data_IF_974466100915
#
_entry.id   IF_974466100915
#
_cell.length_a   1.000
_cell.length_b   1.000
_cell.length_c   1.000
_cell.angle_alpha   90.00
_cell.angle_beta   90.00
_cell.angle_gamma   90.00
#
_symmetry.space_group_name_H-M   'P 1'
#
loop_
_entity.id
_entity.type
_entity.pdbx_description
1 polymer ?
#
# COMPACT_ATOMS: atom_id res chain seq x y z
N UNK A 1 7.68 -19.95 33.60
CA UNK A 1 8.12 -20.68 31.50
C UNK A 1 7.53 -19.26 30.68
N UNK A 2 8.66 -18.55 30.36
CA UNK A 2 8.07 -17.31 29.60
C UNK A 2 7.39 -18.09 28.42
N UNK A 3 6.26 -17.63 27.58
CA UNK A 3 5.86 -17.69 26.35
C UNK A 3 6.18 -16.49 25.26
N UNK A 4 6.85 -16.70 24.76
CA UNK A 4 7.24 -15.80 23.14
C UNK A 4 6.07 -15.71 22.78
N UNK A 5 5.21 -14.75 22.31
CA UNK A 5 4.46 -14.31 20.91
C UNK A 5 5.12 -14.10 20.26
N UNK A 6 4.97 -14.78 18.78
CA UNK A 6 6.13 -15.00 17.46
C UNK A 6 4.68 -14.03 16.53
N UNK A 7 4.89 -12.67 16.87
CA UNK A 7 4.72 -12.01 15.69
C UNK A 7 4.90 -12.22 13.96
N UNK A 8 3.98 -12.84 13.37
CA UNK A 8 4.48 -12.80 12.28
C UNK A 8 5.04 -11.42 11.29
N UNK A 9 6.10 -11.43 10.62
CA UNK A 9 6.11 -10.25 10.15
C UNK A 9 6.09 -10.02 8.90
N UNK A 10 4.79 -9.44 8.40
CA UNK A 10 4.63 -8.99 6.79
C UNK A 10 5.47 -8.27 6.17
N UNK A 11 6.10 -9.18 5.29
CA UNK A 11 7.07 -9.04 4.08
C UNK A 11 6.56 -7.34 3.88
N UNK A 12 7.21 -6.41 3.71
CA UNK A 12 7.12 -5.46 2.92
C UNK A 12 8.61 -5.42 1.77
N UNK A 13 8.01 -5.24 0.31
CA UNK A 13 8.97 -4.98 -0.73
C UNK A 13 9.59 -4.07 -0.71
N UNK A 14 11.02 -4.01 -0.69
CA UNK A 14 11.60 -2.76 -0.56
C UNK A 14 12.21 -3.04 -2.37
N UNK A 15 11.87 -1.84 -2.92
CA UNK A 15 12.57 -1.58 -4.29
C UNK A 15 13.54 -0.45 -4.22
N UNK A 16 15.28 -0.20 -5.32
CA UNK A 16 15.58 0.95 -5.05
C UNK A 16 15.12 1.94 -5.93
N UNK A 17 14.94 1.41 -7.12
CA UNK A 17 14.37 2.75 -8.03
C UNK A 17 12.99 2.35 -8.99
N UNK A 18 12.01 3.03 -8.34
CA UNK A 18 10.74 2.63 -9.40
C UNK A 18 10.33 3.93 -10.52
N UNK A 19 9.55 3.58 -11.90
CA UNK A 19 9.16 4.22 -12.95
C UNK A 19 7.82 5.01 -11.96
N UNK A 20 7.45 6.10 -12.26
CA UNK A 20 6.26 6.46 -11.53
C UNK A 20 5.67 7.32 -12.81
N UNK A 21 5.93 6.90 -13.94
CA UNK A 21 5.89 7.03 -15.47
C UNK A 21 4.28 7.43 -15.37
N UNK A 22 3.09 6.70 -14.94
CA UNK A 22 1.74 6.65 -14.69
C UNK A 22 0.89 6.33 -13.66
N UNK A 23 0.84 8.12 -13.07
CA UNK A 23 0.21 7.87 -11.99
C UNK A 23 -1.33 7.07 -12.16
N UNK A 24 -1.94 6.82 -11.34
CA UNK A 24 -3.24 5.64 -10.81
C UNK A 24 -2.64 4.61 -11.38
N UNK A 25 -1.78 4.17 -11.85
CA UNK A 25 -1.68 2.59 -12.02
C UNK A 25 -1.41 1.68 -11.00
N UNK A 26 -0.66 1.59 -9.98
CA UNK A 26 -0.31 1.38 -8.39
C UNK A 26 -0.77 2.32 -7.61
N UNK A 27 -2.00 2.34 -7.33
CA UNK A 27 -2.19 3.24 -6.11
C UNK A 27 -2.32 2.42 -4.96
N UNK A 28 -1.62 3.45 -3.71
CA UNK A 28 -1.31 2.55 -2.47
C UNK A 28 -3.04 2.58 -1.83
N UNK A 29 -2.92 1.38 -1.24
CA UNK A 29 -4.36 0.84 -0.86
C UNK A 29 -3.84 0.48 0.83
N UNK A 30 -2.66 0.27 1.34
CA UNK A 30 -2.62 0.24 2.79
C UNK A 30 -3.45 1.78 3.73
N UNK A 31 -3.14 1.78 4.69
CA UNK A 31 -3.26 2.45 5.91
C UNK A 31 -2.57 4.01 5.76
N UNK A 32 -3.06 4.83 6.10
CA UNK A 32 -1.88 6.50 6.36
C UNK A 32 -1.14 5.55 7.63
N UNK A 33 -1.75 5.07 8.92
CA UNK A 33 -0.76 4.60 10.04
C UNK A 33 0.65 3.05 9.05
N UNK A 34 -0.28 2.63 8.70
CA UNK A 34 0.70 1.54 8.00
C UNK A 34 2.22 2.59 7.52
N UNK A 35 1.69 3.18 6.23
CA UNK A 35 2.76 3.51 5.44
C UNK A 35 3.29 4.58 6.31
N UNK A 36 3.58 5.25 7.43
CA UNK A 36 4.19 6.12 8.25
C UNK A 36 4.98 5.34 8.97
N UNK A 37 4.41 4.42 9.55
CA UNK A 37 4.80 3.68 10.32
C UNK A 37 6.19 3.02 10.07
N UNK A 38 6.43 2.74 8.28
CA UNK A 38 7.73 2.01 7.86
C UNK A 38 8.62 2.77 7.89
N UNK A 39 8.46 4.37 8.08
CA UNK A 39 9.43 5.67 8.15
C UNK A 39 10.41 5.48 9.28
N UNK A 40 11.03 4.36 9.38
CA UNK A 40 12.16 4.08 10.92
C UNK A 40 12.47 5.13 11.66
N UNK A 41 13.05 5.71 10.53
CA UNK A 41 13.96 6.95 11.12
C UNK A 41 13.38 8.47 11.26
N UNK A 42 12.05 8.68 10.67
CA UNK A 42 11.04 9.38 11.30
C UNK A 42 10.74 9.09 12.98
N UNK A 43 11.19 9.93 14.29
CA UNK A 43 10.84 9.77 15.30
C UNK A 43 9.34 9.54 15.79
N UNK A 44 9.28 8.86 16.53
CA UNK A 44 7.56 8.41 16.50
C UNK A 44 6.72 9.20 17.22
N UNK A 45 6.91 9.86 18.03
CA UNK A 45 6.37 11.32 18.02
C UNK A 45 5.71 12.27 16.90
N UNK A 46 6.42 12.14 15.60
CA UNK A 46 6.87 13.14 14.72
C UNK A 46 5.58 12.13 14.00
N UNK A 47 6.13 10.90 13.83
CA UNK A 47 4.87 10.02 12.93
C UNK A 47 3.39 9.55 13.44
N UNK A 48 3.38 9.69 15.01
CA UNK A 48 2.11 10.33 15.17
C UNK A 48 1.26 11.33 14.72
N UNK A 49 2.12 12.19 14.76
CA UNK A 49 1.37 13.97 13.99
C UNK A 49 1.21 13.95 13.10
N UNK A 50 2.25 13.40 11.76
CA UNK A 50 1.92 13.23 11.07
C UNK A 50 0.76 12.05 9.98
N UNK A 51 0.79 11.12 11.07
CA UNK A 51 -0.54 10.18 10.93
C UNK A 51 -1.80 11.05 11.13
N UNK A 52 -2.11 11.69 12.35
CA UNK A 52 -3.06 12.83 12.29
C UNK A 52 -3.29 13.62 11.58
N UNK A 53 -2.32 14.39 11.03
CA UNK A 53 -2.43 15.72 10.39
C UNK A 53 -2.82 14.99 8.88
N UNK A 54 -2.51 13.68 7.97
CA UNK A 54 -2.51 13.16 6.68
C UNK A 54 -4.24 12.80 7.09
N UNK A 55 -4.56 12.30 7.86
CA UNK A 55 -6.02 11.64 7.92
C UNK A 55 -6.87 12.51 8.24
N UNK A 56 -6.76 13.58 8.82
CA UNK A 56 -7.64 14.95 9.37
C UNK A 56 -7.42 15.83 8.30
N UNK A 57 -6.87 15.33 7.58
CA UNK A 57 -6.46 16.18 5.86
C UNK A 57 -6.24 18.01 6.13
N UNK A 58 -5.27 18.03 7.29
CA UNK A 58 -4.35 18.94 7.85
C UNK A 58 -2.84 19.40 7.31
N UNK A 59 -3.66 19.98 5.91
CA UNK A 59 -2.28 20.18 4.69
C UNK A 59 -1.59 21.05 5.77
N UNK A 60 -0.43 21.03 5.60
CA UNK A 60 0.38 22.62 5.46
C UNK A 60 0.36 23.19 3.67
N UNK A 61 0.74 22.59 2.63
CA UNK A 61 0.29 23.23 1.44
C UNK A 61 -0.38 21.95 0.25
N UNK A 62 -0.74 22.92 -0.56
CA UNK A 62 -1.50 22.57 -1.94
C UNK A 62 -0.53 22.37 -3.31
N UNK A 63 -0.40 21.14 -3.53
CA UNK A 63 0.92 21.40 -4.42
C UNK A 63 0.75 20.70 -5.79
N UNK A 64 1.55 20.77 -7.01
CA UNK A 64 1.03 20.10 -8.54
C UNK A 64 2.83 19.90 -8.16
N UNK A 65 3.24 18.38 -8.49
CA UNK A 65 4.12 17.29 -9.02
C UNK A 65 3.84 17.47 -10.32
N UNK A 66 5.05 17.96 -10.95
CA UNK A 66 5.47 18.30 -12.52
C UNK A 66 6.74 16.96 -12.29
N UNK A 67 6.59 16.68 -13.92
CA UNK A 67 8.14 15.82 -14.51
C UNK A 67 9.20 16.69 -13.12
N UNK A 68 9.57 17.66 -13.34
CA UNK A 68 11.49 17.86 -12.67
C UNK A 68 11.28 18.90 -11.74
N UNK A 69 9.83 19.06 -11.17
CA UNK A 69 9.52 20.02 -10.27
C UNK A 69 8.11 19.55 -9.03
N UNK A 70 8.28 20.33 -8.00
CA UNK A 70 7.18 20.30 -7.32
C UNK A 70 6.43 21.83 -6.61
N UNK A 71 5.77 22.40 -7.68
CA UNK A 71 5.07 23.78 -6.87
C UNK A 71 3.85 23.76 -6.19
N UNK A 72 4.12 24.62 -5.36
CA UNK A 72 3.25 24.87 -4.23
C UNK A 72 3.72 26.30 -3.77
N UNK A 73 2.89 26.38 -2.36
CA UNK A 73 3.10 27.37 -1.37
C UNK A 73 4.78 27.76 -1.19
N UNK A 74 5.50 26.73 -0.95
CA UNK A 74 6.81 26.79 -0.68
C UNK A 74 7.35 26.13 -1.47
N UNK A 75 9.32 26.31 -1.56
CA UNK A 75 10.15 25.24 -2.56
C UNK A 75 10.28 23.95 -1.86
N UNK A 76 10.11 23.43 -2.84
CA UNK A 76 10.73 21.88 -2.61
C UNK A 76 11.70 21.53 -3.60
N UNK A 77 12.49 20.72 -2.71
CA UNK A 77 13.21 19.72 -3.98
C UNK A 77 12.33 18.67 -4.62
N UNK A 78 12.44 18.39 -6.59
CA UNK A 78 12.16 17.66 -6.96
C UNK A 78 12.05 16.12 -6.72
N UNK A 79 13.30 15.44 -6.11
CA UNK A 79 13.33 14.54 -5.61
C UNK A 79 12.33 14.00 -4.61
N UNK A 80 11.59 12.90 -4.70
CA UNK A 80 10.39 12.23 -4.17
C UNK A 80 11.25 10.47 -3.64
N UNK A 81 11.57 10.31 -2.33
CA UNK A 81 11.89 9.05 -1.58
C UNK A 81 10.67 8.50 -0.94
N UNK A 82 11.21 7.23 -0.76
CA UNK A 82 10.30 6.25 0.04
C UNK A 82 9.03 6.23 -0.21
N UNK A 83 8.43 6.32 -1.65
CA UNK A 83 7.28 5.65 -2.61
C UNK A 83 6.37 4.75 -1.99
N UNK A 84 5.14 4.77 -1.46
CA UNK A 84 4.54 3.72 -0.88
C UNK A 84 3.47 3.57 -2.22
N UNK A 85 3.77 2.01 -2.66
CA UNK A 85 2.63 1.92 -3.53
C UNK A 85 2.05 0.53 -3.35
N UNK A 86 1.15 0.12 -4.04
CA UNK A 86 -0.28 -1.09 -3.74
C UNK A 86 0.07 -1.21 -2.50
N UNK A 87 -0.34 -2.37 -2.12
CA UNK A 87 -0.47 -2.37 -0.09
C UNK A 87 0.48 -2.53 0.68
N UNK A 88 2.46 -3.40 -0.04
CA UNK A 88 3.24 -3.43 0.93
C UNK A 88 4.41 -3.33 -0.10
N UNK A 89 4.46 -2.29 -1.34
CA UNK A 89 5.53 -1.68 -1.51
C UNK A 89 6.33 -0.91 -1.59
N UNK A 90 7.19 -0.26 -1.03
CA UNK A 90 8.16 0.79 -0.66
C UNK A 90 9.11 1.17 -2.04
N UNK A 91 9.17 2.21 -2.88
CA UNK A 91 10.26 2.55 -3.60
C UNK A 91 11.49 3.48 -2.71
N UNK A 92 12.40 3.34 -2.75
CA UNK A 92 13.04 4.06 -2.22
C UNK A 92 13.78 5.31 -3.01
N UNK A 93 13.77 5.65 -4.55
CA UNK A 93 13.24 6.85 -5.25
C UNK A 93 12.40 6.36 -6.36
N UNK A 94 11.90 7.37 -6.75
CA UNK A 94 11.06 7.46 -7.89
C UNK A 94 10.97 8.06 -9.17
N UNK A 95 11.06 7.84 -10.32
CA UNK A 95 11.48 8.87 -11.09
C UNK A 95 10.51 9.13 -12.15
N UNK A 96 10.03 10.45 -13.13
CA UNK A 96 8.82 10.70 -13.92
C UNK A 96 8.92 10.84 -15.27
N UNK A 97 10.31 10.50 -15.58
CA UNK A 97 11.03 10.92 -16.74
C UNK A 97 9.99 10.98 -18.16
N UNK A 98 9.00 9.96 -17.47
CA UNK A 98 8.05 9.28 -18.69
C UNK A 98 6.73 10.77 -19.05
N UNK A 99 6.93 11.23 -17.58
CA UNK A 99 5.44 12.26 -17.65
C UNK A 99 5.79 13.25 -18.97
N UNK A 100 4.39 14.36 -19.37
CA UNK A 100 5.31 15.55 -20.57
C UNK A 100 5.57 16.46 -19.44
N UNK A 101 5.90 17.74 -20.55
CA UNK A 101 6.40 18.33 -19.26
C UNK A 101 4.90 19.57 -18.98
N UNK A 102 3.96 19.29 -19.65
CA UNK A 102 2.29 20.08 -19.01
C UNK A 102 1.77 18.97 -18.36
N UNK A 103 2.49 17.90 -17.79
CA UNK A 103 1.45 16.51 -16.70
C UNK A 103 1.17 17.10 -15.43
N UNK A 104 0.55 17.39 -14.45
CA UNK A 104 0.75 17.50 -13.18
C UNK A 104 -0.46 16.64 -12.43
N UNK A 105 0.58 16.36 -11.38
CA UNK A 105 -0.58 15.37 -10.53
C UNK A 105 -0.68 16.68 -8.85
N UNK A 106 -2.09 16.68 -8.87
CA UNK A 106 -2.38 17.24 -7.70
C UNK A 106 -1.89 16.99 -6.45
N UNK A 107 -1.34 17.42 -5.35
CA UNK A 107 -0.94 16.66 -4.39
C UNK A 107 -1.53 17.55 -2.88
N UNK A 108 -1.36 16.81 -1.59
CA UNK A 108 -1.16 17.64 -0.53
C UNK A 108 -0.20 17.17 0.54
N UNK A 109 0.82 18.20 1.41
CA UNK A 109 2.05 18.00 1.88
C UNK A 109 2.04 18.94 3.23
N UNK A 110 2.69 17.19 4.28
CA UNK A 110 1.92 17.54 5.59
C UNK A 110 3.63 16.83 6.40
N UNK A 111 3.61 18.37 6.96
CA UNK A 111 4.97 18.86 7.49
C UNK A 111 5.02 18.48 9.35
N UNK A 112 5.78 18.02 10.09
CA UNK A 112 5.92 17.99 11.50
C UNK A 112 7.68 18.20 11.15
N UNK A 113 8.20 19.69 11.52
CA UNK A 113 9.82 19.89 11.51
C UNK A 113 9.86 19.88 9.95
N UNK A 114 11.32 19.37 10.35
CA UNK A 114 12.14 19.10 9.30
C UNK A 114 11.33 17.71 8.07
N UNK A 115 10.35 16.84 8.86
CA UNK A 115 10.05 15.62 7.70
C UNK A 115 8.73 16.05 6.92
N UNK A 116 8.57 16.08 5.75
CA UNK A 116 7.67 16.42 4.93
C UNK A 116 7.46 15.28 4.15
N UNK A 117 5.63 15.05 4.52
CA UNK A 117 5.13 13.70 3.23
C UNK A 117 4.16 14.69 2.46
N UNK A 118 4.51 13.53 1.28
CA UNK A 118 3.63 14.37 0.04
C UNK A 118 2.63 13.00 -0.39
N UNK A 119 1.22 13.60 -0.59
CA UNK A 119 0.26 13.02 -1.14
C UNK A 119 -0.63 12.99 -2.36
N UNK A 120 -0.33 12.38 -3.13
CA UNK A 120 -1.02 12.54 -4.38
C UNK A 120 -2.26 12.13 -4.62
N UNK A 121 -2.95 12.83 -5.29
CA UNK A 121 -4.80 12.96 -4.77
C UNK A 121 -5.32 11.63 -5.82
N UNK A 122 -4.61 11.36 -7.20
CA UNK A 122 -4.94 10.40 -7.94
C UNK A 122 -4.45 8.64 -7.40
N UNK A 123 -3.46 8.81 -7.10
CA UNK A 123 -2.65 7.58 -6.28
C UNK A 123 -2.73 7.60 -4.88
N UNK A 124 -2.97 8.42 -3.98
CA UNK A 124 -2.74 8.28 -2.50
C UNK A 124 -1.58 7.48 -2.30
N UNK A 125 -0.73 7.76 -2.80
CA UNK A 125 1.12 7.61 -2.99
C UNK A 125 1.89 8.34 -1.71
N UNK A 126 1.66 7.47 -0.56
CA UNK A 126 2.59 8.72 0.86
C UNK A 126 4.10 8.57 0.22
N UNK A 127 4.53 9.86 -0.03
CA UNK A 127 6.43 9.73 0.37
C UNK A 127 6.92 11.10 0.71
N UNK A 128 7.98 10.38 1.03
CA UNK A 128 9.33 12.14 1.29
C UNK A 128 9.17 13.15 0.39
N UNK A 129 9.25 14.27 1.05
CA UNK A 129 9.77 15.27 -0.09
C UNK A 129 10.23 16.58 0.82
N UNK A 130 11.46 17.30 0.30
CA UNK A 130 12.13 17.89 1.34
C UNK A 130 11.55 19.51 1.11
N UNK A 131 11.60 20.48 1.64
CA UNK A 131 11.56 21.73 1.86
C UNK A 131 12.81 22.33 1.86
N UNK A 132 12.61 22.98 0.63
CA UNK A 132 14.73 24.13 -0.08
C UNK A 132 14.13 25.26 1.11
N UNK A 133 15.46 25.38 2.31
CA UNK A 133 15.52 25.90 3.21
C UNK A 133 15.94 27.12 2.56
N UNK A 134 14.93 28.39 3.11
CA UNK A 134 15.14 29.70 2.37
C UNK A 134 14.33 29.88 1.04
N UNK A 135 13.47 28.99 0.71
CA UNK A 135 12.44 29.29 -0.04
C UNK A 135 11.17 29.74 0.19
N UNK A 136 11.04 31.05 0.75
CA UNK A 136 9.67 31.30 0.83
C UNK A 136 8.86 31.66 -0.39
N UNK A 137 7.38 31.76 0.11
CA UNK A 137 6.12 31.48 -0.92
C UNK A 137 7.20 31.60 -2.09
N UNK A 138 6.78 30.35 -2.65
CA UNK A 138 7.31 29.71 -3.95
C UNK A 138 5.88 30.40 -5.15
N UNK A 139 5.93 31.49 -5.95
CA UNK A 139 5.51 31.76 -7.19
C UNK A 139 5.81 30.83 -8.44
N UNK A 140 4.44 30.49 -8.68
CA UNK A 140 4.85 29.92 -9.57
C UNK A 140 5.08 30.64 -11.00
N UNK A 141 6.35 31.13 -11.38
CA UNK A 141 6.31 32.19 -12.41
C UNK A 141 8.08 31.04 -13.32
N UNK A 142 8.31 31.57 -14.58
CA UNK A 142 9.49 30.84 -15.03
C UNK A 142 10.75 31.64 -14.93
N UNK A 143 11.45 31.01 -14.03
CA UNK A 143 13.05 31.93 -13.58
C UNK A 143 13.90 31.79 -15.22
N UNK A 144 13.88 32.87 -16.02
CA UNK A 144 14.93 32.55 -17.03
C UNK A 144 16.23 32.34 -16.06
N UNK A 145 17.37 31.90 -17.10
CA UNK A 145 18.58 31.22 -16.53
C UNK A 145 19.66 32.75 -16.24
N UNK A 146 20.48 32.27 -15.44
CA UNK A 146 21.93 32.48 -15.43
C UNK A 146 22.70 31.62 -14.23
N UNK A 147 24.22 31.53 -15.21
CA UNK A 147 25.41 30.77 -14.12
C UNK A 147 25.30 29.63 -13.39
N UNK A 148 26.21 28.81 -14.49
CA UNK A 148 26.41 27.43 -13.97
C UNK A 148 27.54 27.58 -13.48
N UNK A 149 28.13 27.04 -12.02
CA UNK A 149 29.50 26.88 -11.27
C UNK A 149 30.05 25.95 -11.78
N UNK A 150 31.95 25.75 -11.60
CA UNK A 150 32.32 24.81 -12.18
C UNK A 150 32.18 23.51 -12.04
N UNK A 151 32.35 22.45 -13.19
CA UNK A 151 32.09 21.31 -12.96
C UNK A 151 33.57 20.50 -12.07
N UNK A 152 33.61 19.60 -10.98
CA UNK A 152 34.68 19.04 -10.41
C UNK A 152 34.23 17.89 -11.49
N UNK A 153 35.41 17.33 -12.79
CA UNK A 153 35.68 15.88 -12.87
C UNK A 153 35.02 14.65 -11.87
N UNK A 154 33.89 14.00 -11.64
CA UNK A 154 33.53 12.97 -11.08
C UNK A 154 34.33 11.68 -11.49
N UNK A 155 35.08 11.31 -11.67
CA UNK A 155 35.71 10.03 -11.49
C UNK A 155 35.02 8.82 -12.18
N UNK A 156 34.74 8.29 -13.64
CA UNK A 156 33.98 7.36 -13.60
C UNK A 156 33.74 5.85 -12.94
N UNK A 157 32.97 5.59 -11.89
CA UNK A 157 32.94 4.49 -11.47
C UNK A 157 32.17 3.26 -12.17
N UNK A 158 32.62 2.60 -13.31
CA UNK A 158 32.66 2.15 -13.91
C UNK A 158 30.68 1.25 -13.34
N UNK A 159 29.79 1.85 -14.20
CA UNK A 159 28.17 1.41 -13.82
C UNK A 159 28.49 -0.45 -14.15
N UNK A 160 27.59 -1.07 -12.78
CA UNK A 160 27.53 -2.09 -13.12
C UNK A 160 26.21 -2.11 -13.76
N UNK A 161 26.51 -3.09 -15.51
CA UNK A 161 25.04 -2.75 -16.03
C UNK A 161 24.11 -3.90 -15.54
N UNK A 162 23.04 -3.38 -15.39
CA UNK A 162 21.88 -3.91 -15.28
C UNK A 162 20.49 -3.32 -14.04
N UNK A 163 21.07 -2.04 -13.26
CA UNK A 163 20.00 -1.66 -12.60
C UNK A 163 18.50 -1.35 -13.10
N UNK A 164 17.89 -1.58 -13.87
CA UNK A 164 16.68 -1.96 -14.36
C UNK A 164 15.63 -1.18 -13.31
N UNK A 165 15.05 0.39 -13.70
CA UNK A 165 14.30 0.47 -13.07
C UNK A 165 13.00 -0.17 -13.19
N UNK A 166 12.26 -0.25 -12.11
CA UNK A 166 11.40 -1.60 -11.61
C UNK A 166 9.86 -0.31 -12.23
N UNK A 167 9.25 -0.86 -12.86
CA UNK A 167 8.28 -0.42 -13.59
C UNK A 167 6.77 -0.76 -12.56
N UNK A 168 5.56 -0.12 -13.09
CA UNK A 168 4.71 -0.33 -12.19
C UNK A 168 3.80 -1.54 -12.41
N UNK A 169 4.52 -2.69 -13.35
CA UNK A 169 3.87 -3.67 -13.51
C UNK A 169 5.33 -4.50 -12.47
N UNK A 170 6.37 -4.29 -12.74
CA UNK A 170 7.34 -4.95 -11.83
C UNK A 170 7.12 -4.72 -10.31
N UNK A 171 6.19 -3.40 -9.44
CA UNK A 171 5.67 -2.90 -8.35
C UNK A 171 4.70 -3.68 -8.01
N UNK A 172 3.80 -4.13 -9.22
CA UNK A 172 2.64 -4.81 -8.63
C UNK A 172 3.27 -6.34 -8.29
N UNK A 173 4.01 -6.80 -9.25
CA UNK A 173 4.93 -8.48 -8.95
C UNK A 173 5.26 -8.06 -7.86
N UNK A 174 6.10 -7.42 -7.42
CA UNK A 174 6.53 -7.27 -6.03
C UNK A 174 5.55 -7.50 -5.04
N UNK A 175 5.14 -6.41 -4.47
CA UNK A 175 3.74 -6.50 -3.68
C UNK A 175 2.49 -8.03 -3.70
N UNK A 176 2.44 -8.90 -5.11
CA UNK A 176 1.94 -9.81 -5.05
C UNK A 176 2.82 -11.07 -4.48
N UNK A 177 4.31 -11.22 -4.85
CA UNK A 177 4.91 -12.20 -3.75
C UNK A 177 5.39 -11.68 -2.66
N UNK A 178 5.54 -10.54 -2.32
CA UNK A 178 4.77 -10.17 -0.56
C UNK A 178 4.05 -10.46 0.16
N UNK A 179 3.21 -10.67 -1.03
CA UNK A 179 1.61 -11.52 -0.78
C UNK A 179 1.37 -12.54 -0.06
N UNK A 180 2.38 -13.66 -1.03
CA UNK A 180 1.97 -15.17 -1.11
C UNK A 180 3.19 -15.22 0.33
N UNK A 181 4.03 -14.94 0.45
CA UNK A 181 5.09 -15.07 2.08
C UNK A 181 4.32 -14.37 3.07
N UNK A 182 3.17 -13.78 3.25
CA UNK A 182 2.28 -13.37 4.40
C UNK A 182 1.34 -14.48 4.62
N UNK A 183 0.85 -15.22 3.89
CA UNK A 183 -0.26 -16.37 3.26
C UNK A 183 -0.36 -17.59 3.83
N UNK A 184 1.06 -17.84 4.69
CA UNK A 184 1.69 -19.10 4.95
C UNK A 184 0.69 -19.50 6.11
N UNK A 185 -0.07 -20.58 6.44
CA UNK A 185 -0.92 -20.92 7.31
C UNK A 185 -0.07 -20.72 8.50
N UNK A 186 -0.34 -20.77 9.87
CA UNK A 186 -0.17 -21.02 11.12
C UNK A 186 -0.51 -22.11 11.47
N UNK A 187 0.31 -23.26 12.01
CA UNK A 187 -0.20 -24.47 12.40
C UNK A 187 -1.36 -24.24 13.54
N UNK A 188 -2.51 -24.97 13.05
CA UNK A 188 -3.53 -24.76 14.08
C UNK A 188 -3.10 -25.60 15.72
N UNK A 189 -3.58 -25.01 16.22
CA UNK A 189 -3.00 -25.72 17.45
C UNK A 189 -4.71 -26.53 18.21
N UNK A 190 -4.71 -27.90 18.53
CA UNK A 190 -5.60 -28.72 18.97
C UNK A 190 -6.26 -28.25 20.40
N UNK A 191 -7.51 -28.28 20.88
CA UNK A 191 -7.98 -27.92 22.11
C UNK A 191 -7.74 -29.05 23.36
N UNK A 192 -6.87 -28.99 24.19
CA UNK A 192 -6.51 -29.50 25.23
C UNK A 192 -7.45 -29.27 26.44
N UNK A 193 -8.17 -30.15 26.78
CA UNK A 193 -8.92 -29.66 27.85
C UNK A 193 -8.53 -29.58 29.50
N UNK A 194 -8.95 -28.45 30.03
CA UNK A 194 -9.27 -28.44 31.71
C UNK A 194 -7.82 -28.68 32.39
N UNK A 195 -7.56 -27.06 32.85
CA UNK A 195 -6.69 -26.56 33.77
C UNK A 195 -7.26 -26.19 34.82
N UNK A 196 -7.79 -26.21 36.08
CA UNK A 196 -8.38 -26.37 37.33
C UNK A 196 -7.18 -25.39 37.88
N UNK A 197 -7.54 -23.95 38.21
CA UNK A 197 -6.14 -23.43 39.04
C UNK A 197 -6.44 -23.28 40.58
N UNK A 198 -5.49 -23.27 41.13
CA UNK A 198 -5.49 -23.05 42.68
C UNK A 198 -5.84 -21.80 43.29
N UNK A 199 -5.76 -20.42 42.71
CA UNK A 199 -5.87 -19.30 42.67
C UNK A 199 -7.00 -18.85 42.37
N UNK A 200 -8.27 -18.86 43.63
CA UNK A 200 -9.60 -18.31 43.83
C UNK A 200 -10.58 -18.33 42.44
N UNK A 201 -11.63 -18.81 42.02
CA UNK A 201 -12.71 -18.43 40.76
C UNK A 201 -12.87 -16.81 40.84
N UNK A 202 -12.25 -15.92 40.14
CA UNK A 202 -12.97 -14.81 39.48
C UNK A 202 -14.15 -14.99 38.70
N UNK A 203 -14.89 -14.75 39.51
CA UNK A 203 -16.42 -15.14 38.71
C UNK A 203 -16.57 -14.15 38.09
N UNK A 204 -16.16 -13.99 37.04
CA UNK A 204 -17.08 -12.96 35.81
C UNK A 204 -18.29 -12.65 35.44
N UNK A 205 -19.17 -12.29 36.52
CA UNK A 205 -20.51 -12.52 36.64
C UNK A 205 -21.14 -12.49 34.95
N UNK A 206 -21.67 -13.30 34.57
CA UNK A 206 -23.19 -13.11 33.91
C UNK A 206 -23.80 -11.71 34.34
N UNK A 207 -23.46 -10.83 33.52
CA UNK A 207 -24.43 -9.66 33.44
C UNK A 207 -25.17 -9.82 32.53
N UNK A 208 -26.28 -11.10 32.54
CA UNK A 208 -27.49 -10.61 31.61
C UNK A 208 -28.09 -9.22 31.37
N UNK A 209 -28.20 -9.14 29.53
CA UNK A 209 -28.93 -7.88 29.64
C UNK A 209 -30.39 -8.11 29.37
N UNK A 210 -31.19 -7.32 30.22
CA UNK A 210 -32.38 -7.48 30.16
C UNK A 210 -32.95 -6.25 28.93
N UNK A 211 -33.55 -7.21 28.44
CA UNK A 211 -34.00 -6.32 26.59
C UNK A 211 -34.92 -5.04 27.41
N UNK A 212 -35.21 -3.75 27.43
CA UNK A 212 -35.79 -3.00 26.66
C UNK A 212 -36.49 -2.85 25.54
N UNK A 213 -37.41 -2.54 25.38
CA UNK A 213 -38.77 -2.28 24.55
C UNK A 213 -38.45 -1.22 23.41
N UNK A 214 -37.97 -1.60 21.99
CA UNK A 214 -37.49 -0.49 21.12
C UNK A 214 -36.33 -0.29 20.50
N UNK A 215 -36.09 -0.97 19.37
CA UNK A 215 -35.17 -0.76 18.82
C UNK A 215 -35.44 -2.00 17.24
N UNK A 216 -36.45 -1.03 16.32
CA UNK A 216 -36.26 -1.96 15.23
C UNK A 216 -35.10 -3.18 14.95
N UNK A 217 -34.43 -4.14 14.67
CA UNK A 217 -33.83 -4.81 13.99
C UNK A 217 -34.29 -4.88 12.46
N UNK A 218 -33.57 -3.94 11.37
CA UNK A 218 -33.62 -4.12 10.02
C UNK A 218 -32.81 -5.43 9.73
N UNK A 219 -33.72 -6.46 9.66
CA UNK A 219 -33.05 -7.73 9.49
C UNK A 219 -32.68 -7.70 7.77
N UNK A 220 -31.21 -7.26 7.17
CA UNK A 220 -31.35 -7.53 5.91
C UNK A 220 -31.39 -8.37 5.38
N UNK A 221 -32.44 -8.63 4.35
CA UNK A 221 -32.93 -10.14 3.58
C UNK A 221 -31.47 -10.39 2.74
N UNK A 222 -30.82 -11.51 2.73
CA UNK A 222 -29.80 -12.12 1.86
C UNK A 222 -30.28 -11.27 0.55
N UNK A 223 -29.57 -11.06 -0.53
CA UNK A 223 -29.70 -10.46 -1.59
C UNK A 223 -29.51 -11.75 -2.56
N UNK A 224 -30.38 -12.55 -2.92
CA UNK A 224 -29.95 -13.80 -4.40
C UNK A 224 -29.40 -13.21 -5.34
N UNK A 225 -28.36 -13.72 -5.24
CA UNK A 225 -27.12 -13.41 -6.55
C UNK A 225 -27.40 -14.39 -7.12
N UNK A 226 -28.15 -14.01 -8.83
CA UNK A 226 -28.79 -14.96 -9.73
C UNK A 226 -27.32 -15.78 -10.50
N UNK A 227 -26.11 -15.75 -10.46
CA UNK A 227 -24.92 -16.48 -10.90
C UNK A 227 -24.48 -17.51 -10.12
N UNK A 228 -24.97 -17.99 -8.84
CA UNK A 228 -24.34 -18.82 -8.12
C UNK A 228 -25.13 -20.64 -8.65
N UNK A 229 -26.31 -20.14 -8.39
CA UNK A 229 -26.94 -21.19 -9.13
C UNK A 229 -26.71 -21.96 -10.73
N UNK A 230 -26.40 -20.77 -11.66
CA UNK A 230 -25.97 -20.90 -13.09
C UNK A 230 -24.11 -21.95 -13.11
N UNK A 231 -23.63 -20.99 -12.49
CA UNK A 231 -21.91 -21.44 -11.88
C UNK A 231 -22.55 -23.06 -11.39
N UNK A 232 -23.12 -23.98 -10.63
CA UNK A 232 -23.03 -25.18 -10.64
C UNK A 232 -23.55 -25.78 -11.49
N UNK A 233 -24.75 -24.98 -12.07
CA UNK A 233 -25.34 -26.14 -13.46
C UNK A 233 -24.26 -26.56 -14.66
N UNK A 234 -23.58 -25.36 -14.74
CA UNK A 234 -22.80 -25.45 -15.62
C UNK A 234 -21.59 -26.12 -15.51
N UNK A 235 -20.90 -26.57 -13.73
CA UNK A 235 -19.98 -27.24 -13.27
C UNK A 235 -20.47 -28.99 -14.03
N UNK A 236 -22.18 -29.30 -13.55
CA UNK A 236 -22.36 -30.18 -13.33
C UNK A 236 -22.46 -31.00 -14.90
N UNK A 237 -23.36 -29.89 -16.03
CA UNK A 237 -23.20 -29.72 -17.33
C UNK A 237 -21.83 -30.62 -17.67
N UNK A 238 -20.71 -29.90 -17.54
CA UNK A 238 -19.80 -30.74 -18.00
C UNK A 238 -19.10 -31.63 -17.58
N UNK A 239 -19.20 -31.70 -16.41
CA UNK A 239 -18.90 -32.81 -15.62
C UNK A 239 -19.32 -34.29 -16.25
N UNK A 240 -21.05 -34.27 -16.73
CA UNK A 240 -21.73 -34.92 -17.18
C UNK A 240 -21.38 -35.15 -18.73
N UNK A 241 -21.08 -34.38 -19.22
CA UNK A 241 -20.58 -34.27 -20.67
C UNK A 241 -19.30 -35.21 -20.76
N UNK A 242 -18.00 -35.30 -19.84
CA UNK A 242 -16.96 -35.84 -20.29
C UNK A 242 -17.15 -36.87 -19.58
N UNK A 243 -18.21 -37.31 -18.45
CA UNK A 243 -18.52 -38.80 -18.18
C UNK A 243 -18.97 -39.59 -19.56
N UNK A 244 -19.59 -38.64 -20.51
CA UNK A 244 -20.29 -39.37 -21.54
C UNK A 244 -19.43 -39.69 -22.43
N UNK A 245 -18.26 -38.73 -22.70
CA UNK A 245 -17.45 -39.24 -23.57
C UNK A 245 -16.37 -40.17 -23.32
N UNK A 246 -16.03 -40.29 -22.03
CA UNK A 246 -15.00 -41.62 -21.73
C UNK A 246 -16.42 -43.02 -21.80
N UNK A 247 -17.47 -42.83 -21.54
CA UNK A 247 -18.14 -43.87 -21.50
C UNK A 247 -18.39 -44.48 -23.41
N UNK A 248 -18.80 -43.56 -24.00
CA UNK A 248 -18.37 -43.45 -25.53
C UNK A 248 -17.01 -44.31 -26.20
N UNK A 249 -15.80 -44.16 -25.43
CA UNK A 249 -14.52 -44.04 -25.69
C UNK A 249 -14.29 -45.66 -25.40
N UNK A 250 -14.65 -45.81 -24.08
CA UNK A 250 -14.70 -47.61 -23.76
C UNK A 250 -15.92 -48.65 -24.63
N UNK A 251 -16.87 -48.08 -24.76
CA UNK A 251 -17.70 -48.93 -25.77
C UNK A 251 -16.83 -49.32 -27.41
N UNK A 252 -16.80 -48.34 -27.55
CA UNK A 252 -15.75 -48.26 -29.31
C UNK A 252 -14.74 -49.20 -28.90
N UNK A 253 -13.70 -49.48 -27.88
CA UNK A 253 -12.66 -50.19 -27.92
C UNK A 253 -12.81 -51.59 -27.59
N UNK A 254 -14.47 -52.16 -27.37
CA UNK A 254 -14.61 -53.44 -27.17
C UNK A 254 -15.58 -54.16 -28.54
N UNK A 255 -15.33 -53.50 -30.06
CA UNK A 255 -15.76 -53.86 -31.05
C UNK A 255 -14.69 -54.38 -31.85
#
# INVERSE_FOLDING_TARGET
MSTLLASAAVATAMLSHCSWNQPGRNPYRGSVTEAVSRYVDIPAPVRTQLIARIESGRADDTVAIMRDSIAGKYDYSPRITGMHFGQRTVCETVTRNGWSAAAREPATVYCVGEQCLIVPKICGNISRVQRVAGGGSGAGGPKAGAATPPQVDAIPVAEPAFTRVASPDDVAAADAMAQTVASEPQPALLPLAGFQSPFGAVTYGMGGHTPGPGTEHTQLSPVPEPATLGMIGAGLALLAGMARRRARGRRAAQQ
#
